data_IF_967599814684
#
_entry.id   IF_967599814684
#
_cell.length_a   1.000
_cell.length_b   1.000
_cell.length_c   1.000
_cell.angle_alpha   90.00
_cell.angle_beta   90.00
_cell.angle_gamma   90.00
#
_symmetry.space_group_name_H-M   'P 1'
#
loop_
_entity.id
_entity.type
_entity.pdbx_description
1 polymer ?
#
# COMPACT_ATOMS: atom_id res chain seq x y z
N UNK A 1 17.39 -6.98 -19.71
CA UNK A 1 16.21 -6.97 -19.54
C UNK A 1 15.17 -6.12 -18.55
N UNK A 2 16.01 -4.98 -18.24
CA UNK A 2 15.15 -3.85 -17.80
C UNK A 2 14.64 -2.60 -18.19
N UNK A 3 14.10 -3.21 -19.46
CA UNK A 3 13.77 -1.61 -20.11
C UNK A 3 12.01 -1.52 -20.05
N UNK A 4 11.62 -2.17 -20.33
CA UNK A 4 10.02 -2.34 -20.32
C UNK A 4 9.11 -1.67 -19.31
N UNK A 5 9.45 -2.58 -18.24
CA UNK A 5 8.84 -2.35 -16.95
C UNK A 5 9.50 -0.47 -15.97
N UNK A 6 10.08 -0.22 -16.10
CA UNK A 6 11.10 0.77 -15.99
C UNK A 6 9.78 1.79 -16.93
N UNK A 7 9.74 1.80 -18.46
CA UNK A 7 9.22 2.96 -18.58
C UNK A 7 7.43 2.88 -18.42
N UNK A 8 7.22 1.39 -18.28
CA UNK A 8 5.89 1.84 -17.82
C UNK A 8 5.40 1.77 -16.81
N UNK A 9 6.29 2.15 -15.73
CA UNK A 9 6.07 2.90 -14.13
C UNK A 9 6.25 4.56 -14.83
N UNK A 10 7.56 5.13 -14.80
CA UNK A 10 7.72 6.26 -15.56
C UNK A 10 6.43 6.88 -16.24
N UNK A 11 5.79 5.97 -17.43
CA UNK A 11 4.32 6.95 -18.06
C UNK A 11 3.45 7.47 -16.69
N UNK A 12 3.17 6.08 -15.85
CA UNK A 12 1.59 6.13 -14.84
C UNK A 12 2.33 6.81 -13.76
N UNK A 13 3.45 7.26 -13.28
CA UNK A 13 3.52 8.20 -12.17
C UNK A 13 3.92 9.75 -12.79
N UNK A 14 3.61 9.73 -14.19
CA UNK A 14 3.75 10.78 -14.63
C UNK A 14 2.19 11.82 -14.63
N UNK A 15 2.99 12.71 -13.67
CA UNK A 15 1.81 13.90 -13.34
C UNK A 15 0.84 14.42 -14.54
N UNK A 16 1.94 14.30 -15.94
CA UNK A 16 1.70 15.20 -17.11
C UNK A 16 0.53 14.48 -17.84
N UNK A 17 -0.01 13.04 -17.33
CA UNK A 17 -0.86 12.60 -17.93
C UNK A 17 -2.72 12.75 -17.01
N UNK A 18 -2.19 14.01 -16.26
CA UNK A 18 -3.28 14.29 -15.13
C UNK A 18 -3.26 15.74 -15.13
N UNK A 19 -3.59 16.30 -15.97
CA UNK A 19 -3.87 17.89 -15.87
C UNK A 19 -3.00 18.53 -15.85
N UNK A 20 -1.54 18.58 -15.45
CA UNK A 20 -0.63 18.83 -14.31
C UNK A 20 0.31 19.09 -14.79
N UNK A 21 1.89 20.12 -14.48
CA UNK A 21 2.55 19.86 -14.80
C UNK A 21 3.87 20.72 -13.86
N UNK A 22 5.54 20.19 -13.23
CA UNK A 22 5.54 21.02 -12.85
C UNK A 22 6.57 22.24 -13.46
N UNK A 23 6.39 23.40 -13.35
CA UNK A 23 6.87 24.25 -13.99
C UNK A 23 8.26 25.16 -12.79
N UNK A 24 9.43 25.81 -13.51
CA UNK A 24 9.81 24.84 -14.91
C UNK A 24 10.44 23.73 -15.07
N UNK A 25 10.29 22.92 -15.24
CA UNK A 25 10.85 21.12 -15.14
C UNK A 25 11.89 21.27 -15.67
N UNK A 26 12.71 22.03 -16.73
CA UNK A 26 13.80 22.31 -17.66
C UNK A 26 14.51 23.85 -17.30
N UNK A 27 15.62 23.79 -17.34
CA UNK A 27 16.17 25.18 -17.08
C UNK A 27 17.41 24.61 -18.16
N UNK A 28 18.04 26.60 -18.63
CA UNK A 28 19.13 26.24 -19.74
C UNK A 28 19.97 26.41 -19.01
N UNK A 29 21.06 25.88 -18.89
CA UNK A 29 22.24 25.93 -18.32
C UNK A 29 23.30 26.87 -18.65
N UNK A 30 23.74 27.64 -18.08
CA UNK A 30 23.77 29.00 -18.09
C UNK A 30 24.99 29.25 -19.32
N UNK A 31 26.15 28.15 -18.77
CA UNK A 31 27.17 27.96 -19.85
C UNK A 31 27.29 27.34 -21.09
N UNK A 32 26.55 26.19 -21.54
CA UNK A 32 25.98 25.56 -22.53
C UNK A 32 24.83 25.94 -23.09
N UNK A 33 24.19 26.97 -22.72
CA UNK A 33 22.67 27.12 -23.29
C UNK A 33 21.85 25.78 -23.11
N UNK A 34 22.02 24.64 -22.86
CA UNK A 34 21.57 23.17 -23.15
C UNK A 34 20.09 23.18 -22.39
N UNK A 35 18.87 22.57 -22.47
CA UNK A 35 17.95 22.60 -21.94
C UNK A 35 18.53 20.87 -20.70
N UNK A 36 18.41 21.58 -19.33
CA UNK A 36 18.89 20.36 -18.12
C UNK A 36 17.17 20.47 -17.73
N UNK A 37 17.24 18.96 -17.17
CA UNK A 37 16.00 18.89 -16.03
C UNK A 37 16.36 19.73 -14.74
N UNK A 38 15.14 20.36 -14.64
CA UNK A 38 15.13 21.20 -12.92
C UNK A 38 15.32 20.17 -12.10
N UNK A 39 16.40 19.72 -11.43
CA UNK A 39 16.63 19.00 -10.67
C UNK A 39 17.22 19.71 -8.74
N UNK A 40 15.28 20.30 -8.24
CA UNK A 40 14.96 21.34 -7.65
C UNK A 40 16.27 22.41 -7.71
N UNK A 41 16.66 22.74 -8.94
CA UNK A 41 17.71 24.32 -9.03
C UNK A 41 17.02 25.41 -9.02
N UNK A 42 16.05 25.25 -9.47
CA UNK A 42 14.95 26.43 -9.17
C UNK A 42 13.11 26.12 -9.01
N UNK A 43 12.76 26.49 -7.69
CA UNK A 43 11.02 26.12 -7.31
C UNK A 43 10.65 25.67 -8.46
N UNK A 44 9.92 24.55 -8.32
CA UNK A 44 9.00 23.80 -9.33
C UNK A 44 7.41 24.50 -8.55
N UNK A 45 6.73 24.80 -9.26
CA UNK A 45 5.28 24.90 -9.29
C UNK A 45 4.28 23.64 -9.78
N UNK A 46 3.54 23.22 -9.29
CA UNK A 46 2.72 22.53 -9.78
C UNK A 46 1.70 23.31 -10.35
N UNK A 47 1.04 23.30 -11.41
CA UNK A 47 0.10 23.48 -12.21
C UNK A 47 -0.56 22.82 -12.71
N UNK A 48 -1.84 22.67 -12.53
CA UNK A 48 -3.00 22.01 -12.37
C UNK A 48 -4.13 22.56 -13.93
N UNK A 49 -4.73 22.16 -14.33
CA UNK A 49 -5.57 22.15 -15.87
C UNK A 49 -4.61 22.62 -17.02
N UNK A 50 -3.46 21.93 -17.44
CA UNK A 50 -2.91 23.21 -18.35
C UNK A 50 -3.18 21.98 -19.55
N UNK A 51 -3.61 21.50 -20.16
CA UNK A 51 -4.25 20.42 -20.92
C UNK A 51 -5.41 19.36 -20.89
N UNK A 52 -6.45 19.11 -21.98
CA UNK A 52 -6.97 18.33 -21.97
C UNK A 52 -6.51 16.59 -20.94
N UNK A 53 -7.43 16.27 -19.69
CA UNK A 53 -6.86 15.07 -19.24
C UNK A 53 -6.71 13.82 -20.46
N UNK A 54 -6.06 13.23 -20.34
CA UNK A 54 -5.45 12.30 -21.36
C UNK A 54 -6.25 10.71 -20.37
N UNK A 55 -6.64 11.07 -19.33
CA UNK A 55 -7.50 9.99 -18.31
C UNK A 55 -7.88 10.64 -17.05
N UNK A 56 -9.12 10.33 -16.39
CA UNK A 56 -10.22 10.95 -15.87
C UNK A 56 -9.38 11.40 -14.16
N UNK A 57 -9.34 11.89 -13.08
CA UNK A 57 -9.33 12.17 -11.80
C UNK A 57 -9.60 10.69 -11.52
N UNK A 58 -10.40 10.13 -10.85
CA UNK A 58 -10.89 8.81 -10.69
C UNK A 58 -9.89 7.45 -10.93
N UNK A 59 -9.51 7.49 -12.03
CA UNK A 59 -8.80 6.55 -12.89
C UNK A 59 -7.75 6.82 -12.45
N UNK A 60 -6.87 8.10 -12.42
CA UNK A 60 -5.42 8.33 -11.88
C UNK A 60 -5.45 8.10 -10.39
N UNK A 61 -6.25 8.65 -9.68
CA UNK A 61 -6.24 8.27 -8.05
C UNK A 61 -6.63 6.65 -7.85
N UNK A 62 -7.23 6.22 -8.72
CA UNK A 62 -7.02 4.08 -8.57
C UNK A 62 -5.87 3.91 -8.81
N UNK A 63 -4.97 4.25 -9.82
CA UNK A 63 -3.69 3.68 -9.94
C UNK A 63 -2.77 3.83 -8.64
N UNK A 64 -2.92 5.67 -8.34
CA UNK A 64 -1.85 5.97 -7.78
C UNK A 64 -2.11 5.04 -6.21
N UNK A 65 -3.09 4.83 -5.96
CA UNK A 65 -4.06 3.90 -4.66
C UNK A 65 -3.28 2.33 -4.93
N UNK A 66 -3.22 1.88 -6.05
CA UNK A 66 -2.68 0.51 -6.33
C UNK A 66 -1.40 0.14 -6.15
N UNK A 67 -0.34 1.51 -6.47
CA UNK A 67 0.77 1.58 -6.59
C UNK A 67 1.17 1.49 -5.44
N UNK A 68 0.34 2.70 -4.51
CA UNK A 68 0.67 2.46 -3.03
C UNK A 68 0.14 1.01 -2.50
N UNK A 69 -0.86 0.25 -2.74
CA UNK A 69 -1.05 -0.83 -2.43
C UNK A 69 0.26 -1.83 -2.22
N UNK A 70 0.79 -2.01 -3.90
CA UNK A 70 2.18 -2.80 -4.30
C UNK A 70 2.90 -2.62 -3.55
N UNK A 71 3.20 -1.01 -2.95
CA UNK A 71 4.78 -0.89 -2.38
C UNK A 71 4.60 -1.35 -1.04
N UNK A 72 3.17 -1.24 -0.43
CA UNK A 72 2.83 -1.73 1.23
C UNK A 72 2.97 -3.26 1.28
N UNK A 73 2.87 -4.18 -0.26
CA UNK A 73 3.46 -5.40 -0.44
C UNK A 73 4.87 -5.82 -0.07
N UNK A 74 5.82 -4.80 0.32
CA UNK A 74 7.42 -4.66 0.19
C UNK A 74 7.50 -4.81 1.61
N UNK A 75 7.04 -5.83 2.30
CA UNK A 75 7.74 -5.97 3.53
C UNK A 75 9.03 -6.74 4.17
N UNK A 76 9.87 -7.01 3.24
CA UNK A 76 11.34 -7.29 3.93
C UNK A 76 12.31 -5.32 4.17
N UNK A 77 13.19 -6.13 4.86
CA UNK A 77 13.84 -4.43 5.68
C UNK A 77 14.35 -4.03 4.34
N UNK A 78 14.46 -4.64 2.87
CA UNK A 78 15.04 -4.32 1.94
C UNK A 78 14.43 -3.46 0.85
N UNK A 79 13.46 -3.86 0.97
CA UNK A 79 11.71 -3.73 0.10
C UNK A 79 12.07 -4.15 -1.52
N UNK A 80 13.24 -5.97 -1.49
CA UNK A 80 13.44 -6.43 -2.36
C UNK A 80 12.51 -7.33 -3.09
N UNK A 81 11.73 -7.95 -1.43
CA UNK A 81 10.78 -9.29 -1.92
C UNK A 81 9.15 -8.28 -1.59
N UNK A 82 8.17 -8.93 -2.69
CA UNK A 82 7.22 -8.07 -2.95
C UNK A 82 6.13 -9.44 -1.83
N UNK A 83 5.07 -9.36 -1.38
CA UNK A 83 4.18 -10.42 -0.86
C UNK A 83 3.27 -10.46 -2.42
N UNK A 84 3.69 -11.65 -3.02
CA UNK A 84 2.61 -11.63 -3.92
C UNK A 84 2.06 -13.20 -4.44
N UNK A 85 0.81 -13.87 -4.12
CA UNK A 85 0.87 -15.53 -4.07
C UNK A 85 1.33 -15.84 -5.70
N UNK A 86 2.40 -16.71 -5.22
CA UNK A 86 2.87 -17.32 -6.77
C UNK A 86 1.55 -18.90 -6.99
N UNK A 87 0.92 -18.97 -7.56
CA UNK A 87 0.07 -20.02 -7.79
C UNK A 87 0.45 -21.73 -7.81
N UNK A 88 2.18 -21.93 -7.13
CA UNK A 88 2.70 -22.74 -7.08
C UNK A 88 2.48 -23.57 -5.60
N UNK A 89 2.27 -22.70 -4.42
CA UNK A 89 1.86 -23.11 -3.16
C UNK A 89 0.52 -22.44 -2.27
N UNK A 90 0.20 -22.53 -2.01
CA UNK A 90 -0.71 -22.09 -0.93
C UNK A 90 -0.33 -20.51 -0.74
N UNK A 91 0.94 -21.02 0.62
CA UNK A 91 1.69 -20.30 1.50
C UNK A 91 2.42 -19.48 0.74
N UNK A 92 2.91 -19.56 -0.39
CA UNK A 92 4.37 -18.75 -1.19
C UNK A 92 3.59 -17.29 -1.16
N UNK A 93 4.96 -16.58 -0.73
CA UNK A 93 5.09 -15.05 -0.37
C UNK A 93 4.30 -14.85 0.85
N UNK A 94 3.43 -15.41 1.27
CA UNK A 94 2.66 -15.26 2.66
C UNK A 94 3.14 -15.06 3.69
N UNK A 95 4.00 -15.40 3.86
CA UNK A 95 5.19 -15.79 5.33
C UNK A 95 6.32 -14.85 5.26
N UNK A 96 6.72 -14.22 6.42
CA UNK A 96 7.96 -13.39 6.67
C UNK A 96 8.51 -14.01 8.26
N UNK A 97 10.02 -14.15 8.01
CA UNK A 97 10.71 -14.98 9.07
C UNK A 97 10.46 -12.98 10.02
N UNK A 98 10.08 -13.53 11.30
CA UNK A 98 9.36 -13.08 12.17
C UNK A 98 11.06 -12.27 13.25
N UNK A 99 12.08 -13.23 12.69
CA UNK A 99 13.16 -12.61 13.40
C UNK A 99 14.05 -11.82 12.38
N UNK A 100 14.09 -12.34 11.39
CA UNK A 100 14.67 -11.00 10.51
C UNK A 100 14.28 -10.17 9.70
N UNK A 101 12.60 -10.59 9.33
CA UNK A 101 11.64 -10.21 8.09
C UNK A 101 12.45 -10.37 7.15
N UNK A 102 13.04 -11.48 6.60
CA UNK A 102 13.23 -11.61 5.28
C UNK A 102 12.29 -13.15 4.68
N UNK A 103 11.39 -12.82 3.85
CA UNK A 103 10.31 -14.31 3.19
C UNK A 103 10.70 -15.78 3.60
N UNK A 104 9.90 -16.03 3.89
CA UNK A 104 9.75 -17.57 4.01
C UNK A 104 9.64 -18.04 2.46
N UNK A 105 10.60 -19.47 2.55
CA UNK A 105 10.49 -20.37 1.25
C UNK A 105 10.16 -21.48 1.53
N UNK A 106 9.29 -22.31 0.74
CA UNK A 106 9.00 -23.31 0.60
C UNK A 106 10.38 -24.62 0.44
N UNK A 107 10.40 -25.49 0.87
CA UNK A 107 11.77 -26.81 1.03
C UNK A 107 11.00 -27.95 1.02
N UNK A 108 11.58 -28.89 -0.08
CA UNK A 108 11.16 -30.04 0.31
C UNK A 108 12.32 -31.04 1.07
N UNK A 109 12.18 -31.89 2.29
CA UNK A 109 12.78 -32.98 3.14
C UNK A 109 13.01 -33.87 2.35
N UNK A 110 13.62 -34.25 2.49
CA UNK A 110 13.98 -35.95 2.19
C UNK A 110 14.13 -36.62 3.79
N UNK A 111 13.20 -37.44 4.85
CA UNK A 111 13.26 -38.07 5.50
C UNK A 111 12.93 -40.15 5.24
N UNK A 112 13.62 -40.61 6.40
CA UNK A 112 13.72 -41.70 5.74
C UNK A 112 13.29 -42.30 7.00
N UNK A 113 11.72 -43.26 7.20
CA UNK A 113 11.72 -44.86 8.46
C UNK A 113 11.50 -45.77 7.72
N UNK A 114 11.66 -46.57 8.67
CA UNK A 114 12.10 -47.87 8.15
C UNK A 114 13.09 -48.32 6.65
N UNK A 115 13.95 -47.90 6.78
CA UNK A 115 14.56 -48.20 5.05
C UNK A 115 13.52 -47.38 3.84
N UNK A 116 12.47 -46.95 3.74
CA UNK A 116 11.94 -46.12 3.21
C UNK A 116 12.00 -44.49 3.00
N UNK A 117 12.09 -43.97 2.17
CA UNK A 117 12.18 -42.50 2.02
C UNK A 117 10.92 -41.89 1.82
N UNK A 118 10.60 -40.90 2.43
CA UNK A 118 9.30 -39.94 2.54
C UNK A 118 9.88 -38.50 2.61
N UNK A 119 8.58 -37.76 1.71
CA UNK A 119 9.22 -36.17 1.76
C UNK A 119 8.18 -35.47 2.45
N UNK A 120 8.92 -34.51 2.82
CA UNK A 120 7.94 -33.39 4.10
C UNK A 120 7.81 -32.17 3.50
N UNK A 121 7.27 -31.69 3.44
CA UNK A 121 6.90 -30.27 2.68
C UNK A 121 7.18 -29.26 4.75
N UNK A 122 8.53 -28.71 4.18
CA UNK A 122 8.52 -27.34 5.19
C UNK A 122 9.04 -25.96 4.56
N UNK A 123 8.43 -25.19 5.89
CA UNK A 123 8.88 -23.51 5.47
C UNK A 123 10.06 -23.26 6.04
N UNK A 124 10.95 -22.72 5.34
CA UNK A 124 12.48 -21.79 6.42
C UNK A 124 12.36 -20.75 5.95
N UNK A 125 13.26 -19.47 6.75
CA UNK A 125 13.18 -18.51 6.23
C UNK A 125 14.53 -18.78 5.26
N UNK A 126 14.51 -17.62 3.91
CA UNK A 126 15.45 -17.62 3.37
C UNK A 126 17.08 -17.34 3.69
N UNK A 127 17.09 -16.85 4.72
CA UNK A 127 18.89 -16.93 4.93
C UNK A 127 19.18 -17.61 5.55
N UNK A 128 18.38 -18.75 6.51
CA UNK A 128 18.46 -19.96 7.16
C UNK A 128 18.90 -20.89 5.84
N UNK A 129 17.90 -20.53 4.76
CA UNK A 129 17.99 -21.68 4.16
C UNK A 129 19.30 -21.55 3.18
N UNK A 130 20.40 -20.43 3.52
CA UNK A 130 21.36 -19.78 2.47
C UNK A 130 21.12 -19.35 1.31
N UNK A 131 19.36 -18.92 1.30
CA UNK A 131 19.02 -18.14 -0.07
C UNK A 131 19.38 -16.70 0.06
N UNK A 132 20.19 -16.39 0.82
CA UNK A 132 20.17 -14.65 0.90
C UNK A 132 21.94 -14.44 0.82
N UNK A 133 22.18 -14.01 0.08
CA UNK A 133 23.67 -13.80 0.01
C UNK A 133 24.24 -12.35 0.91
N UNK A 134 23.15 -11.44 1.08
CA UNK A 134 23.39 -10.26 1.82
C UNK A 134 23.22 -10.53 3.43
N UNK A 135 22.86 -11.07 3.79
CA UNK A 135 22.70 -11.21 5.37
C UNK A 135 22.20 -13.13 5.86
N UNK A 136 23.31 -13.14 6.96
CA UNK A 136 23.34 -14.29 7.41
C UNK A 136 22.98 -14.71 9.28
N UNK A 137 22.57 -13.96 9.92
CA UNK A 137 22.40 -13.66 11.22
C UNK A 137 20.98 -14.56 11.94
N UNK A 138 20.37 -14.66 10.73
CA UNK A 138 18.66 -15.49 11.47
C UNK A 138 19.38 -16.81 11.70
N UNK A 139 18.94 -17.27 13.14
CA UNK A 139 18.31 -18.54 13.48
C UNK A 139 17.12 -19.32 13.45
N UNK A 140 16.19 -18.86 13.39
CA UNK A 140 14.94 -19.57 13.36
C UNK A 140 15.06 -20.74 12.22
N UNK A 141 14.29 -21.83 12.79
CA UNK A 141 14.13 -23.16 12.25
C UNK A 141 13.11 -23.01 10.95
N UNK A 142 13.45 -24.18 10.80
CA UNK A 142 11.54 -24.64 9.56
C UNK A 142 10.59 -24.95 10.50
N UNK A 143 9.20 -24.77 10.03
CA UNK A 143 7.89 -25.02 10.03
C UNK A 143 7.50 -26.15 9.34
N UNK A 144 6.90 -27.17 9.19
CA UNK A 144 6.48 -27.97 8.43
C UNK A 144 4.86 -27.12 7.63
N UNK A 145 4.41 -27.50 6.59
CA UNK A 145 3.62 -27.21 5.99
C UNK A 145 2.32 -27.71 7.04
N UNK A 146 2.18 -28.97 6.98
CA UNK A 146 1.03 -29.56 7.94
C UNK A 146 0.73 -28.63 9.38
N UNK A 147 2.07 -27.93 9.83
CA UNK A 147 1.55 -27.53 10.77
C UNK A 147 1.07 -26.46 10.94
N UNK A 148 1.39 -25.11 9.93
CA UNK A 148 0.63 -24.52 9.08
C UNK A 148 -0.72 -24.39 8.83
N UNK A 149 -0.57 -25.84 7.77
CA UNK A 149 -2.58 -25.64 7.71
C UNK A 149 -3.48 -26.29 8.94
N UNK A 150 -2.64 -27.01 9.81
CA UNK A 150 -3.65 -27.26 11.19
C UNK A 150 -3.40 -25.62 12.23
N UNK A 151 -2.51 -24.98 12.15
CA UNK A 151 -2.63 -24.07 13.10
C UNK A 151 -3.93 -22.85 12.26
N UNK A 152 -3.88 -22.42 10.59
CA UNK A 152 -5.07 -21.95 10.56
C UNK A 152 -6.01 -22.75 10.42
N UNK A 153 -6.51 -23.43 10.49
CA UNK A 153 -7.32 -24.40 10.56
C UNK A 153 -8.20 -24.41 12.15
N UNK A 154 -6.87 -24.21 13.19
CA UNK A 154 -7.75 -24.00 14.53
C UNK A 154 -8.13 -22.85 14.71
N UNK A 155 -7.14 -21.89 14.28
CA UNK A 155 -8.21 -19.98 14.61
C UNK A 155 -9.28 -20.12 13.49
N UNK A 156 -9.42 -21.16 12.48
CA UNK A 156 -10.50 -20.77 11.74
C UNK A 156 -11.85 -21.24 12.77
N UNK A 157 -12.01 -22.72 13.36
CA UNK A 157 -12.74 -22.85 14.65
C UNK A 157 -12.57 -22.39 15.22
N UNK A 158 -11.79 -22.00 15.96
CA UNK A 158 -11.96 -20.90 17.31
C UNK A 158 -13.09 -19.78 17.23
N UNK A 159 -12.46 -19.12 15.87
CA UNK A 159 -13.31 -18.02 15.65
C UNK A 159 -14.73 -18.44 15.25
N UNK A 160 -14.97 -19.65 14.98
CA UNK A 160 -16.39 -19.75 14.37
C UNK A 160 -17.38 -20.24 15.94
N UNK A 161 -16.21 -20.92 17.16
CA UNK A 161 -16.69 -21.22 18.13
C UNK A 161 -17.45 -19.96 18.72
N UNK A 162 -16.87 -19.25 19.11
CA UNK A 162 -16.90 -17.44 19.60
C UNK A 162 -17.03 -16.65 18.60
N UNK A 163 -18.04 -16.43 17.96
CA UNK A 163 -18.24 -15.32 17.32
C UNK A 163 -18.29 -13.67 17.50
N UNK A 164 -18.87 -13.79 18.77
CA UNK A 164 -18.93 -12.47 19.37
C UNK A 164 -17.54 -12.31 20.01
N UNK A 165 -16.86 -12.63 20.34
CA UNK A 165 -15.81 -12.27 21.12
C UNK A 165 -14.74 -11.65 19.64
N UNK A 166 -14.98 -12.56 18.44
CA UNK A 166 -14.14 -12.23 17.63
C UNK A 166 -14.60 -10.62 17.31
N UNK A 167 -15.97 -10.75 17.37
CA UNK A 167 -16.59 -9.66 16.82
C UNK A 167 -16.36 -8.08 17.35
N UNK A 168 -16.01 -8.47 18.34
CA UNK A 168 -15.64 -7.26 20.05
C UNK A 168 -14.44 -6.98 19.47
N UNK A 169 -13.55 -7.92 19.57
CA UNK A 169 -12.08 -7.42 19.43
C UNK A 169 -11.90 -6.83 17.86
N UNK A 170 -12.91 -7.15 16.71
CA UNK A 170 -12.45 -6.64 15.60
C UNK A 170 -13.03 -5.16 15.90
N UNK A 171 -14.10 -5.07 16.14
CA UNK A 171 -14.89 -3.50 16.46
C UNK A 171 -14.28 -2.73 17.38
N UNK A 172 -13.30 -3.29 18.22
CA UNK A 172 -12.15 -2.57 19.01
C UNK A 172 -10.62 -2.38 17.87
N UNK A 173 -10.87 -3.21 16.69
CA UNK A 173 -9.64 -2.53 16.02
C UNK A 173 -10.07 -1.23 15.23
N UNK A 174 -11.16 -1.98 14.25
CA UNK A 174 -11.48 -0.36 13.65
C UNK A 174 -12.22 0.88 14.45
N UNK A 175 -12.63 0.80 15.66
CA UNK A 175 -12.49 2.04 16.56
C UNK A 175 -11.24 2.48 16.94
N UNK A 176 -10.09 1.66 17.05
CA UNK A 176 -9.07 2.49 17.13
C UNK A 176 -8.04 3.36 15.38
N UNK A 177 -8.83 2.23 14.38
CA UNK A 177 -8.48 3.06 13.23
C UNK A 177 -9.17 4.05 12.80
N UNK A 178 -10.32 4.00 13.59
CA UNK A 178 -11.64 5.52 13.02
C UNK A 178 -11.04 5.98 13.31
N UNK A 179 -11.91 7.64 12.82
CA UNK A 179 -11.46 8.68 13.45
C UNK A 179 -12.23 9.18 14.33
N UNK A 180 -11.72 9.99 15.11
CA UNK A 180 -12.44 10.15 16.15
C UNK A 180 -13.46 11.61 16.09
N UNK A 181 -14.25 11.54 16.49
CA UNK A 181 -15.22 13.05 16.36
C UNK A 181 -15.00 14.52 16.14
N UNK A 182 -13.46 14.80 16.82
CA UNK A 182 -12.88 16.27 16.63
C UNK A 182 -12.21 16.01 15.23
N UNK A 183 -11.33 15.09 14.55
CA UNK A 183 -10.60 14.42 14.02
C UNK A 183 -12.00 14.98 12.28
N UNK A 184 -13.22 14.21 12.74
CA UNK A 184 -14.45 14.27 11.41
C UNK A 184 -14.47 15.38 11.21
N UNK A 185 -14.43 16.14 12.18
CA UNK A 185 -15.00 17.55 12.65
C UNK A 185 -13.76 18.51 11.25
N UNK A 186 -12.89 17.98 11.46
CA UNK A 186 -11.58 18.69 11.35
C UNK A 186 -12.06 18.72 9.65
N UNK A 187 -11.95 17.18 9.42
CA UNK A 187 -11.71 17.06 8.20
C UNK A 187 -13.01 17.66 6.84
N UNK A 188 -14.51 17.73 7.89
CA UNK A 188 -15.01 18.16 7.27
C UNK A 188 -15.24 20.30 7.14
N UNK A 189 -14.38 20.78 8.32
CA UNK A 189 -13.82 22.43 8.05
C UNK A 189 -12.74 22.26 6.99
N UNK A 190 -11.87 21.34 7.15
CA UNK A 190 -10.77 21.27 5.84
C UNK A 190 -11.21 21.37 4.11
N UNK A 191 -12.52 20.85 4.02
CA UNK A 191 -13.10 20.60 2.86
C UNK A 191 -13.54 21.56 2.57
N UNK A 192 -14.14 22.56 3.48
CA UNK A 192 -14.57 24.02 3.62
C UNK A 192 -13.71 25.14 3.30
N UNK A 193 -12.64 24.65 3.89
CA UNK A 193 -11.65 25.40 3.67
C UNK A 193 -11.00 25.81 2.39
N UNK A 194 -10.52 24.14 1.87
CA UNK A 194 -10.07 23.97 0.40
C UNK A 194 -11.16 24.57 -0.65
N UNK A 195 -12.30 24.05 -0.64
CA UNK A 195 -13.78 24.81 -1.14
C UNK A 195 -13.17 25.90 -1.84
N UNK A 196 -13.45 27.26 -0.13
CA UNK A 196 -13.43 28.54 -0.30
C UNK A 196 -12.32 28.67 -1.33
N UNK A 197 -11.01 28.55 -0.49
CA UNK A 197 -10.19 28.41 -1.45
C UNK A 197 -9.86 28.07 -2.65
N UNK A 198 -10.35 27.41 -3.68
CA UNK A 198 -10.53 27.03 -4.72
C UNK A 198 -11.38 28.08 -5.57
N UNK A 199 -12.62 28.82 -4.88
CA UNK A 199 -13.37 29.29 -5.81
C UNK A 199 -12.73 30.73 -5.64
N UNK A 200 -11.78 30.78 -4.39
CA UNK A 200 -11.27 32.44 -4.49
C UNK A 200 -10.41 32.23 -5.70
N UNK A 201 -9.26 31.34 -5.94
CA UNK A 201 -8.71 31.01 -7.03
C UNK A 201 -9.04 31.03 -8.10
N UNK A 202 -10.36 29.98 -8.34
CA UNK A 202 -10.88 30.47 -9.83
C UNK A 202 -11.88 31.62 -10.24
N UNK A 203 -11.98 32.58 -9.02
CA UNK A 203 -12.58 34.01 -9.21
C UNK A 203 -11.21 34.96 -9.36
N UNK A 204 -10.46 34.99 -8.67
CA UNK A 204 -8.96 35.37 -9.28
C UNK A 204 -8.77 35.44 -10.98
N UNK A 205 -8.51 33.94 -10.92
CA UNK A 205 -7.87 33.79 -12.64
C UNK A 205 -9.25 34.19 -13.36
N UNK A 206 -10.64 34.16 -13.37
CA UNK A 206 -11.94 34.88 -14.40
C UNK A 206 -11.39 36.13 -14.19
N UNK A 207 -10.69 37.29 -13.12
CA UNK A 207 -11.04 38.61 -13.32
C UNK A 207 -9.68 39.02 -13.97
N UNK A 208 -9.14 37.53 -14.78
CA UNK A 208 -7.27 38.71 -15.59
C UNK A 208 -7.76 39.70 -16.14
N UNK A 209 -7.53 40.93 -15.41
CA UNK A 209 -6.98 41.90 -16.31
C UNK A 209 -5.66 41.88 -16.91
N UNK A 210 -5.56 42.23 -18.26
CA UNK A 210 -4.04 42.23 -18.86
C UNK A 210 -2.93 43.06 -18.61
N UNK A 211 -2.81 43.31 -17.12
CA UNK A 211 -1.94 43.75 -16.36
C UNK A 211 -1.25 42.89 -15.33
N UNK A 212 -0.23 42.27 -15.97
CA UNK A 212 0.92 41.44 -15.26
C UNK A 212 1.46 42.13 -13.86
N UNK A 213 0.37 42.14 -12.92
CA UNK A 213 0.58 42.39 -11.50
C UNK A 213 1.68 41.84 -10.48
N UNK A 214 2.20 42.16 -10.48
CA UNK A 214 3.28 41.85 -9.04
C UNK A 214 2.55 41.41 -7.77
N UNK A 215 1.43 41.89 -7.16
CA UNK A 215 0.45 41.90 -6.40
C UNK A 215 -0.18 40.78 -6.87
N UNK A 216 -0.87 40.67 -7.87
CA UNK A 216 -1.62 38.98 -8.36
C UNK A 216 -1.05 38.20 -8.12
N UNK A 217 0.07 38.31 -8.69
CA UNK A 217 1.05 36.77 -8.90
C UNK A 217 1.53 36.60 -7.10
N UNK A 218 1.81 37.32 -6.44
CA UNK A 218 1.97 37.51 -5.20
C UNK A 218 0.65 36.75 -4.54
N UNK A 219 -0.57 37.60 -4.55
CA UNK A 219 -1.66 36.70 -4.24
C UNK A 219 -1.91 35.48 -4.14
N UNK A 220 -1.93 34.65 -5.58
CA UNK A 220 -1.98 33.71 -6.04
C UNK A 220 -1.30 32.46 -5.53
N UNK A 221 0.13 32.86 -5.06
CA UNK A 221 1.19 32.15 -4.44
C UNK A 221 0.66 31.82 -3.72
N UNK A 222 0.19 32.79 -2.79
CA UNK A 222 -0.44 32.91 -1.39
C UNK A 222 -1.76 31.84 -1.19
N UNK A 223 -2.23 32.22 -1.82
CA UNK A 223 -3.71 30.77 -2.13
C UNK A 223 -3.31 29.57 -2.12
N UNK A 224 -2.02 29.41 -3.32
CA UNK A 224 -2.15 27.97 -3.69
C UNK A 224 -1.60 27.05 -2.69
N UNK A 225 -0.40 28.05 -1.78
CA UNK A 225 0.51 27.35 -0.69
C UNK A 225 -0.26 26.84 0.38
N UNK A 226 -1.22 28.21 0.83
CA UNK A 226 -2.46 27.88 1.87
C UNK A 226 -3.16 26.65 1.70
N UNK A 227 -3.73 26.32 0.10
CA UNK A 227 -4.21 24.94 -0.20
C UNK A 227 -3.55 23.86 -0.42
N UNK A 228 -2.01 23.64 -0.51
CA UNK A 228 -1.27 22.74 -0.58
C UNK A 228 -1.24 22.44 0.37
N UNK A 229 -1.01 23.32 2.06
CA UNK A 229 -0.83 22.73 3.59
C UNK A 229 -2.19 22.17 4.15
N UNK A 230 -3.57 22.84 3.41
CA UNK A 230 -4.58 21.79 3.95
C UNK A 230 -5.08 20.98 3.00
N UNK A 231 -4.62 20.41 1.74
CA UNK A 231 -4.81 19.38 1.21
C UNK A 231 -3.67 18.43 2.06
N UNK A 232 -2.89 18.29 2.31
CA UNK A 232 -1.76 17.88 3.16
C UNK A 232 -2.10 17.02 4.46
N UNK A 233 -2.97 17.88 5.28
CA UNK A 233 -3.49 17.85 6.83
C UNK A 233 -4.86 16.94 5.83
N UNK A 234 -5.41 17.16 5.05
CA UNK A 234 -7.06 16.50 4.42
C UNK A 234 -6.48 14.99 4.26
N UNK A 235 -5.32 14.76 3.57
CA UNK A 235 -4.51 13.74 3.16
C UNK A 235 -4.35 12.82 4.09
N UNK A 236 -4.06 13.15 5.25
CA UNK A 236 -3.44 12.13 6.40
C UNK A 236 -4.59 11.87 7.26
N UNK A 237 -5.96 12.86 6.90
CA UNK A 237 -6.99 12.04 8.21
C UNK A 237 -7.68 11.00 6.64
N UNK A 238 -7.54 11.12 5.76
CA UNK A 238 -8.31 10.19 4.86
C UNK A 238 -7.52 9.08 4.65
N UNK A 239 -6.21 9.33 4.63
CA UNK A 239 -5.54 7.63 4.18
C UNK A 239 -6.02 7.22 6.45
N UNK A 240 -6.11 7.72 6.90
CA UNK A 240 -6.98 6.82 8.48
C UNK A 240 -8.01 6.16 8.12
N UNK A 241 -8.89 7.07 7.54
CA UNK A 241 -10.44 6.61 6.80
C UNK A 241 -10.31 5.61 6.12
N UNK A 242 -9.40 5.61 5.05
CA UNK A 242 -9.21 4.58 4.03
C UNK A 242 -8.66 3.37 4.89
N UNK A 243 -7.99 3.32 5.72
CA UNK A 243 -7.17 2.27 6.61
C UNK A 243 -8.72 1.74 7.71
N UNK A 244 -9.57 2.71 8.08
CA UNK A 244 -10.79 1.92 8.95
C UNK A 244 -11.59 1.16 7.62
N UNK A 245 -12.26 2.34 6.40
CA UNK A 245 -12.73 1.26 5.71
C UNK A 245 -12.11 0.12 4.68
N UNK A 246 -10.77 -0.30 4.68
CA UNK A 246 -10.52 -1.33 4.33
C UNK A 246 -10.50 -2.28 5.60
N UNK A 247 -10.25 -2.24 6.93
CA UNK A 247 -10.38 -2.79 7.64
C UNK A 247 -12.34 -3.52 8.05
N UNK A 248 -12.63 -2.71 8.02
CA UNK A 248 -14.42 -3.01 7.79
C UNK A 248 -14.62 -3.77 7.02
N UNK A 249 -14.16 -3.34 5.48
CA UNK A 249 -14.32 -4.94 4.47
C UNK A 249 -14.05 -6.34 4.58
N UNK A 250 -12.46 -5.99 5.06
CA UNK A 250 -11.82 -7.66 5.34
C UNK A 250 -12.24 -8.22 6.52
N UNK A 251 -13.60 -7.26 7.79
CA UNK A 251 -14.02 -8.30 8.44
C UNK A 251 -14.89 -8.83 7.87
N UNK A 252 -16.21 -7.94 7.46
CA UNK A 252 -17.26 -8.21 6.81
C UNK A 252 -17.21 -9.31 5.87
N UNK A 253 -16.22 -9.61 4.91
CA UNK A 253 -16.02 -10.38 4.28
C UNK A 253 -14.96 -12.16 4.85
N UNK A 254 -15.01 -11.78 6.10
CA UNK A 254 -14.14 -12.66 7.07
C UNK A 254 -15.71 -13.70 7.56
N UNK A 255 -16.75 -12.48 7.79
CA UNK A 255 -18.16 -13.00 8.59
C UNK A 255 -18.73 -13.36 7.92
N UNK A 256 -19.27 -12.98 6.29
CA UNK A 256 -19.61 -13.50 5.53
C UNK A 256 -19.27 -15.33 5.35
N UNK A 257 -17.56 -14.98 5.13
CA UNK A 257 -16.85 -16.82 4.75
C UNK A 257 -17.13 -17.42 6.16
N UNK A 258 -17.38 -16.51 7.63
CA UNK A 258 -17.53 -17.50 8.56
C UNK A 258 -18.85 -18.29 8.75
N UNK A 259 -19.97 -17.92 7.97
CA UNK A 259 -21.19 -18.19 7.99
C UNK A 259 -21.68 -18.81 6.74
N UNK A 260 -20.41 -19.36 5.76
CA UNK A 260 -21.24 -19.87 4.56
C UNK A 260 -20.24 -21.23 4.72
N UNK A 261 -18.84 -21.25 5.70
CA UNK A 261 -18.38 -22.32 5.86
C UNK A 261 -19.11 -23.19 6.89
N UNK A 262 -20.16 -24.70 6.14
CA UNK A 262 -20.62 -25.34 7.72
C UNK A 262 -19.50 -25.94 8.22
N UNK A 263 -18.73 -26.84 7.42
CA UNK A 263 -17.89 -27.69 7.78
C UNK A 263 -16.56 -27.48 7.60
N UNK A 264 -15.46 -27.45 8.92
CA UNK A 264 -14.09 -26.68 8.45
C UNK A 264 -13.51 -27.76 9.10
N UNK A 265 -13.46 -29.20 8.29
CA UNK A 265 -13.08 -30.58 8.28
C UNK A 265 -11.26 -30.66 8.01
N UNK A 266 -11.45 -30.24 6.61
CA UNK A 266 -9.96 -30.46 5.93
C UNK A 266 -9.09 -28.77 5.48
N UNK A 267 -7.88 -28.45 5.60
CA UNK A 267 -7.55 -27.23 4.85
C UNK A 267 -8.12 -27.04 3.14
N UNK A 268 -8.42 -25.54 3.72
CA UNK A 268 -8.80 -24.97 2.32
C UNK A 268 -8.30 -24.03 1.52
N UNK A 269 -7.48 -24.07 0.60
CA UNK A 269 -7.08 -23.24 -0.25
C UNK A 269 -7.22 -22.15 -0.67
N UNK A 270 -8.47 -22.01 -0.94
CA UNK A 270 -9.66 -21.48 -1.92
C UNK A 270 -10.48 -20.14 -0.45
N UNK A 271 -10.54 -21.12 1.05
CA UNK A 271 -10.74 -20.53 2.03
C UNK A 271 -9.56 -19.82 2.61
N UNK A 272 -8.10 -20.39 2.68
CA UNK A 272 -6.95 -19.72 2.88
C UNK A 272 -6.83 -18.06 2.17
N UNK A 273 -7.17 -18.32 0.61
CA UNK A 273 -6.81 -17.30 -0.46
C UNK A 273 -7.79 -16.31 -0.34
N UNK A 274 -8.55 -16.75 0.06
CA UNK A 274 -9.66 -15.66 0.24
C UNK A 274 -9.83 -14.47 1.75
N UNK A 275 -9.06 -14.94 2.60
CA UNK A 275 -8.87 -14.77 3.99
C UNK A 275 -7.10 -13.54 4.19
N UNK A 276 -6.57 -14.44 3.24
CA UNK A 276 -4.74 -13.89 3.26
C UNK A 276 -4.55 -12.35 2.18
N UNK A 277 -5.21 -11.07 2.48
CA UNK A 277 -4.44 -10.32 2.55
C UNK A 277 -3.53 -9.35 2.79
N UNK A 278 -2.70 -9.82 4.19
CA UNK A 278 -1.93 -9.60 4.75
C UNK A 278 -0.73 -10.43 5.05
N UNK A 279 0.71 -9.95 4.82
CA UNK A 279 1.23 -11.08 5.08
C UNK A 279 1.56 -11.52 6.58
N UNK A 280 2.09 -12.47 6.51
CA UNK A 280 1.96 -13.26 8.32
C UNK A 280 3.30 -13.43 8.75
N UNK A 281 3.81 -13.20 9.95
CA UNK A 281 5.20 -13.32 10.64
C UNK A 281 5.09 -14.81 11.22
N UNK A 282 6.05 -15.52 10.66
CA UNK A 282 6.61 -16.94 11.66
C UNK A 282 7.20 -16.80 12.31
N UNK A 283 7.08 -17.33 13.75
CA UNK A 283 8.25 -17.08 14.40
C UNK A 283 8.05 -18.60 14.95
N UNK A 284 9.60 -19.12 15.51
CA UNK A 284 9.30 -20.58 15.77
C UNK A 284 9.66 -19.97 17.82
N UNK A 285 8.96 -20.71 18.18
CA UNK A 285 9.34 -20.23 20.32
C UNK A 285 9.96 -21.52 20.56
#
# INVERSE_FOLDING_TARGET
>A
MLTADVIHIEVIENINLYFAYFYPSSLTAFLTHKRVRNHDIQPQYYVKNTHPAIISEETFEAVQQEMKRRSLMMRDPDKKYRQHFSGHSPFSNQYFCGECGRPVIRRRMTSSRKGEKYYISAWQCRVTAGRDPDYKDCKTSYVHETDLENAFMKIMREMKENPDEVIEEANQAIEKASLSPPEQQRLEELNKQIETITDRISDLAAKESATRDAIYDATLRHLIYEQEILQQERGSLEENMQEQLYLEKQFQSLLVLLEETEKLEDFDVTLFKRQSNGALFIRNE
#
